data_IF_696860437830
#
_entry.id   IF_696860437830
#
_cell.length_a   1.000
_cell.length_b   1.000
_cell.length_c   1.000
_cell.angle_alpha   90.00
_cell.angle_beta   90.00
_cell.angle_gamma   90.00
#
_symmetry.space_group_name_H-M   'P 1'
#
loop_
_entity.id
_entity.type
_entity.pdbx_description
1 polymer ?
#
# COMPACT_ATOMS: atom_id res chain seq x y z
N UNK A 1 -7.06 -14.34 5.54
CA UNK A 1 -6.15 -13.48 4.14
C UNK A 1 -7.32 -12.37 4.39
N UNK A 2 -5.98 -11.37 3.85
CA UNK A 2 -6.62 -10.19 3.65
C UNK A 2 -7.47 -10.09 2.38
N UNK A 3 -8.73 -9.42 2.20
CA UNK A 3 -9.22 -8.53 1.37
C UNK A 3 -8.05 -7.63 0.35
N UNK A 4 -7.29 -7.91 -0.30
CA UNK A 4 -6.77 -7.23 -1.59
C UNK A 4 -7.30 -7.03 -3.03
N UNK A 5 -7.60 -5.91 -2.62
CA UNK A 5 -8.25 -5.46 -4.34
C UNK A 5 -7.47 -5.91 -5.51
N UNK A 6 -6.22 -5.92 -5.37
CA UNK A 6 -5.17 -6.06 -6.62
C UNK A 6 -5.19 -8.04 -6.75
N UNK A 7 -5.91 -8.67 -6.19
CA UNK A 7 -5.62 -10.26 -6.54
C UNK A 7 -7.46 -10.59 -6.82
N UNK A 8 -8.18 -9.72 -7.11
CA UNK A 8 -9.54 -9.89 -7.53
C UNK A 8 -10.15 -9.53 -8.71
N UNK A 9 -10.92 -10.43 -9.36
CA UNK A 9 -11.31 -10.07 -10.79
C UNK A 9 -12.30 -9.03 -10.50
N UNK A 10 -13.28 -8.18 -11.33
CA UNK A 10 -14.00 -7.07 -10.74
C UNK A 10 -15.12 -7.93 -10.57
N UNK A 11 -15.65 -8.84 -11.15
CA UNK A 11 -16.95 -9.50 -10.53
C UNK A 11 -17.06 -9.59 -8.49
N UNK A 12 -15.05 -10.11 -8.24
CA UNK A 12 -15.44 -10.54 -6.53
C UNK A 12 -14.93 -8.73 -6.12
N UNK A 13 -14.52 -7.89 -6.66
CA UNK A 13 -14.39 -6.15 -6.26
C UNK A 13 -16.03 -5.74 -6.18
N UNK A 14 -16.92 -6.40 -7.07
CA UNK A 14 -18.58 -5.81 -6.86
C UNK A 14 -18.88 -6.23 -6.17
N UNK A 15 -18.74 -7.63 -6.06
CA UNK A 15 -19.77 -8.32 -4.48
C UNK A 15 -18.65 -7.60 -2.97
N UNK A 16 -17.67 -7.32 -3.09
CA UNK A 16 -16.83 -6.25 -1.93
C UNK A 16 -17.40 -5.24 -1.47
N UNK A 17 -17.41 -4.76 -2.62
CA UNK A 17 -18.21 -3.02 -2.27
C UNK A 17 -19.31 -2.80 -1.84
N UNK A 18 -19.67 -4.06 -1.86
CA UNK A 18 -21.22 -4.10 -1.18
C UNK A 18 -21.23 -5.03 0.41
N UNK A 19 -20.40 -5.58 0.77
CA UNK A 19 -19.81 -6.25 1.98
C UNK A 19 -18.93 -5.64 3.05
N UNK A 20 -18.36 -4.63 2.69
CA UNK A 20 -17.71 -3.74 3.17
C UNK A 20 -17.44 -2.21 2.49
N UNK A 21 -17.68 -0.97 3.63
CA UNK A 21 -17.72 0.41 3.48
C UNK A 21 -16.49 0.94 4.30
N UNK A 22 -15.19 0.08 4.70
CA UNK A 22 -13.95 0.50 4.92
C UNK A 22 -12.59 -0.41 3.87
N UNK A 23 -12.51 0.61 3.74
CA UNK A 23 -10.61 0.57 2.52
C UNK A 23 -9.94 1.66 2.75
N UNK A 24 -8.68 0.57 2.60
CA UNK A 24 -7.01 1.38 2.98
C UNK A 24 -6.57 1.09 2.13
N UNK A 25 -6.19 2.95 1.83
CA UNK A 25 -4.71 2.78 0.39
C UNK A 25 -3.68 3.27 1.09
N UNK A 26 -2.76 2.07 1.07
CA UNK A 26 -1.49 2.61 1.84
C UNK A 26 -0.95 3.34 0.42
N UNK A 27 0.37 4.52 1.21
CA UNK A 27 0.95 5.44 0.44
C UNK A 27 2.14 5.34 1.02
N UNK A 28 3.47 5.40 0.10
CA UNK A 28 4.66 5.46 0.42
C UNK A 28 5.58 6.58 -0.63
N UNK A 29 6.55 5.69 -0.71
CA UNK A 29 7.50 6.35 -2.06
C UNK A 29 8.72 5.78 -2.27
N UNK A 30 9.60 5.95 -3.39
CA UNK A 30 10.64 5.62 -3.81
C UNK A 30 11.88 6.55 -3.18
N UNK A 31 12.44 6.66 -2.26
CA UNK A 31 13.43 7.55 -1.96
C UNK A 31 14.90 6.80 -1.11
N UNK A 32 15.47 8.39 -1.09
CA UNK A 32 16.83 7.63 -0.45
C UNK A 32 16.70 7.26 1.41
N UNK A 33 17.19 6.27 1.79
CA UNK A 33 17.08 5.74 2.84
C UNK A 33 18.12 5.72 3.71
N UNK A 34 19.51 5.98 3.34
CA UNK A 34 20.99 6.12 4.15
C UNK A 34 21.66 4.70 3.27
N UNK A 35 22.94 4.45 3.87
CA UNK A 35 23.24 3.26 3.00
C UNK A 35 22.50 1.61 3.85
N UNK A 36 21.68 1.71 4.56
CA UNK A 36 21.60 0.77 5.08
C UNK A 36 20.13 0.08 4.83
N UNK A 37 19.31 1.18 3.98
CA UNK A 37 18.03 0.35 3.72
C UNK A 37 17.98 1.13 2.17
N UNK A 38 17.24 0.14 1.90
CA UNK A 38 16.36 0.20 -0.25
C UNK A 38 15.21 1.07 -0.18
N UNK A 39 15.24 1.78 -1.04
CA UNK A 39 14.66 3.16 -1.67
C UNK A 39 13.00 3.07 -1.73
N UNK A 40 12.14 1.76 -1.75
CA UNK A 40 11.07 0.98 -1.24
C UNK A 40 10.58 1.17 0.74
N UNK A 41 11.50 2.01 1.17
CA UNK A 41 11.24 1.55 2.42
C UNK A 41 10.08 1.62 2.92
N UNK A 42 9.74 2.94 2.85
CA UNK A 42 7.96 3.95 3.23
C UNK A 42 7.24 2.94 2.38
N UNK A 43 6.75 2.50 1.12
CA UNK A 43 6.15 1.94 0.44
C UNK A 43 6.07 -0.03 0.93
N UNK A 44 7.15 -0.33 1.56
CA UNK A 44 7.26 -1.70 1.85
C UNK A 44 6.75 -1.69 3.12
N UNK A 45 6.67 -0.63 4.14
CA UNK A 45 6.29 -0.62 5.37
C UNK A 45 4.83 -0.08 5.45
N UNK A 46 4.56 0.81 4.62
CA UNK A 46 2.67 1.28 4.37
C UNK A 46 2.07 0.14 4.29
N UNK A 47 2.49 -0.41 3.05
CA UNK A 47 1.68 -2.00 2.75
C UNK A 47 1.82 -3.08 3.76
N UNK A 48 2.58 -3.42 4.65
CA UNK A 48 2.77 -4.50 5.45
C UNK A 48 1.73 -4.07 6.72
N UNK A 49 2.14 -2.89 7.29
CA UNK A 49 1.25 -2.43 8.16
C UNK A 49 -0.15 -2.66 7.55
N UNK A 50 -0.90 -1.65 6.53
CA UNK A 50 -1.92 -1.85 5.80
C UNK A 50 -2.98 -3.45 5.84
N UNK A 51 -1.89 -4.46 5.34
CA UNK A 51 -2.09 -5.30 5.53
C UNK A 51 -2.53 -5.90 6.94
N UNK A 52 -1.98 -5.91 7.84
CA UNK A 52 -2.19 -6.39 9.07
C UNK A 52 -3.20 -5.98 9.83
N UNK A 53 -3.50 -4.28 9.09
CA UNK A 53 -4.93 -4.01 9.89
C UNK A 53 -6.02 -4.04 9.11
N UNK A 54 -6.08 -4.60 7.34
CA UNK A 54 -7.30 -5.23 6.97
C UNK A 54 -7.49 -6.72 7.05
N UNK A 55 -6.54 -7.39 7.46
CA UNK A 55 -6.54 -8.90 8.49
C UNK A 55 -7.41 -8.61 9.90
N UNK A 56 -7.17 -7.76 10.43
CA UNK A 56 -7.61 -7.37 11.71
C UNK A 56 -9.21 -6.69 12.10
N UNK A 57 -9.17 -5.74 10.91
CA UNK A 57 -10.99 -4.91 10.48
C UNK A 57 -11.24 -5.32 9.61
N UNK A 58 -11.00 -6.54 8.49
CA UNK A 58 -11.97 -6.54 6.99
C UNK A 58 -12.17 -5.66 6.16
N UNK A 59 -11.04 -4.80 6.49
CA UNK A 59 -10.68 -3.59 5.50
C UNK A 59 -10.88 -4.03 4.00
N UNK A 60 -10.56 -3.65 2.97
CA UNK A 60 -10.37 -3.85 1.74
C UNK A 60 -9.21 -2.98 1.29
N UNK A 61 -8.14 -3.93 1.38
CA UNK A 61 -7.18 -3.42 0.90
C UNK A 61 -6.79 -2.55 -0.54
N UNK A 62 -6.73 -1.87 -0.55
CA UNK A 62 -6.33 -0.93 -2.38
C UNK A 62 -4.99 -1.18 -2.94
N UNK A 63 -4.41 -1.33 -3.95
CA UNK A 63 -3.22 -1.41 -4.57
C UNK A 63 -2.52 -0.27 -3.73
N UNK A 64 -0.86 -0.40 -3.49
CA UNK A 64 -0.16 0.71 -2.94
C UNK A 64 0.39 1.68 -4.08
N UNK A 65 0.28 2.97 -3.72
CA UNK A 65 0.90 4.20 -3.78
C UNK A 65 2.03 4.07 -3.69
N UNK A 66 3.16 4.01 -5.07
CA UNK A 66 4.58 3.46 -4.28
C UNK A 66 5.52 4.51 -4.62
N UNK A 67 4.52 5.84 -5.27
CA UNK A 67 5.35 6.83 -5.48
C UNK A 67 4.55 7.91 -4.60
N UNK A 68 5.37 8.76 -3.72
CA UNK A 68 5.24 10.01 -3.21
C UNK A 68 5.37 11.33 -3.73
N UNK A 69 5.30 12.41 -2.25
CA UNK A 69 5.94 13.29 -2.69
C UNK A 69 7.70 13.34 -1.94
N UNK A 70 8.54 13.31 -2.48
CA UNK A 70 10.12 13.11 -2.19
C UNK A 70 10.88 14.29 -2.54
N UNK A 71 11.19 15.65 -3.05
CA UNK A 71 11.46 16.13 -3.72
C UNK A 71 12.32 16.21 -3.29
N UNK A 72 12.65 16.50 -1.99
CA UNK A 72 14.00 16.44 -0.79
C UNK A 72 15.24 15.46 -1.11
N UNK A 73 14.64 14.69 -1.67
CA UNK A 73 15.56 13.26 -1.79
C UNK A 73 16.02 13.43 -3.26
N UNK A 74 15.81 14.24 -4.23
CA UNK A 74 16.10 14.47 -5.61
C UNK A 74 17.83 14.10 -6.00
N UNK A 75 18.84 14.81 -4.78
CA UNK A 75 19.63 15.09 -5.13
C UNK A 75 20.24 13.39 -4.80
N UNK A 76 19.76 12.88 -4.83
CA UNK A 76 19.91 11.14 -4.61
C UNK A 76 19.30 9.94 -6.21
N UNK A 77 20.65 9.43 -6.56
CA UNK A 77 20.41 8.71 -7.54
C UNK A 77 19.21 7.31 -6.72
N UNK A 78 17.78 7.15 -7.43
CA UNK A 78 17.09 6.14 -7.33
C UNK A 78 15.47 6.89 -7.20
#
# INVERSE_FOLDING_TARGET
MVSELSNMTWVEAGKKFIETRLAIVPVGSVEQHGLHLGLGSDWIEAWNIAKRVGEKTGALLLPVMSYGVSAHHQDFPG
#
